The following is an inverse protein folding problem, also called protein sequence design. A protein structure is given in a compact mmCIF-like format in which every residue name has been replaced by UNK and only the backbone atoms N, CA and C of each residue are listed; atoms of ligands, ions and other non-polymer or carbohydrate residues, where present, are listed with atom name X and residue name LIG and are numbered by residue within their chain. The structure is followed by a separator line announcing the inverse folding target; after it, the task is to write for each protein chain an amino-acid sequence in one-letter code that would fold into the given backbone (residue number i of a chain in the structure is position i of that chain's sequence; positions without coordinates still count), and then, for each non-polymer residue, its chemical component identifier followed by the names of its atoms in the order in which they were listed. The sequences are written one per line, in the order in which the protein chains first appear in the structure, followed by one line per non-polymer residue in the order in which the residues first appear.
data_IF_885738070122
#
_entry.id   IF_885738070122
#
_cell.length_a   1.000
_cell.length_b   1.000
_cell.length_c   1.000
_cell.angle_alpha   90.00
_cell.angle_beta   90.00
_cell.angle_gamma   90.00
#
_symmetry.space_group_name_H-M   'P 1'
#
loop_
_entity.id
_entity.type
_entity.pdbx_description
1 polymer ?
#
# COMPACT_ATOMS: atom_id res chain seq x y z
N UNK A 1 -13.28 -35.11 52.92
CA UNK A 1 -13.20 -34.95 51.65
C UNK A 1 -12.83 -33.51 51.65
N UNK A 2 -11.34 -33.47 51.21
CA UNK A 2 -10.74 -32.14 51.24
C UNK A 2 -10.03 -31.62 49.33
N UNK A 3 -10.78 -31.17 49.00
CA UNK A 3 -11.11 -30.75 47.68
C UNK A 3 -9.09 -29.50 47.48
N UNK A 4 -8.25 -30.24 46.92
CA UNK A 4 -6.88 -29.67 47.08
C UNK A 4 -7.06 -28.82 45.57
N UNK A 5 -6.98 -27.57 45.65
CA UNK A 5 -7.19 -26.34 44.94
C UNK A 5 -5.92 -26.59 44.38
N UNK A 6 -5.25 -27.23 42.93
CA UNK A 6 -4.43 -26.91 42.08
C UNK A 6 -4.27 -25.49 42.27
N UNK A 7 -2.94 -24.87 43.00
CA UNK A 7 -2.39 -23.36 42.24
C UNK A 7 -2.34 -23.87 41.13
N UNK A 8 -1.90 -22.96 39.87
CA UNK A 8 -1.40 -23.14 38.98
C UNK A 8 -0.24 -22.33 39.26
N UNK A 9 0.88 -22.82 39.20
CA UNK A 9 2.45 -22.24 39.06
C UNK A 9 2.57 -21.48 38.15
N UNK A 10 2.51 -20.05 37.78
CA UNK A 10 2.98 -19.46 36.87
C UNK A 10 4.19 -19.76 37.11
N UNK A 11 4.42 -20.44 35.74
CA UNK A 11 6.35 -20.41 35.58
C UNK A 11 6.28 -18.96 35.03
N UNK A 12 7.17 -18.65 34.97
CA UNK A 12 7.78 -17.09 35.23
C UNK A 12 8.64 -17.29 33.84
N UNK A 13 8.38 -17.04 32.46
CA UNK A 13 8.64 -16.96 31.44
C UNK A 13 9.81 -16.17 31.15
N UNK A 14 11.21 -16.40 30.96
CA UNK A 14 11.97 -15.31 30.88
C UNK A 14 11.68 -14.78 29.54
N UNK A 15 11.89 -13.64 29.15
CA UNK A 15 11.51 -13.04 27.97
C UNK A 15 13.07 -13.16 26.95
N UNK A 16 12.40 -13.92 25.82
CA UNK A 16 13.60 -14.51 24.68
C UNK A 16 13.17 -13.43 23.50
N UNK A 17 14.54 -12.34 22.99
CA UNK A 17 14.53 -11.79 21.79
C UNK A 17 14.77 -12.21 20.88
N UNK A 18 15.21 -13.58 20.53
CA UNK A 18 14.94 -14.51 19.72
C UNK A 18 13.26 -14.94 18.99
N UNK A 19 12.60 -14.94 20.08
CA UNK A 19 11.13 -15.31 19.86
C UNK A 19 10.18 -14.29 20.13
N UNK A 20 11.09 -13.00 19.86
CA UNK A 20 9.97 -12.25 19.54
C UNK A 20 9.07 -11.73 18.75
N UNK A 21 8.05 -11.62 18.28
CA UNK A 21 6.82 -12.37 17.33
C UNK A 21 6.71 -10.97 16.50
N UNK A 22 6.73 -9.47 16.60
CA UNK A 22 7.16 -8.45 16.06
C UNK A 22 8.06 -8.17 15.24
N UNK A 23 7.26 -7.72 13.95
CA UNK A 23 8.02 -7.74 13.12
C UNK A 23 7.85 -6.27 12.10
N UNK A 24 7.87 -4.84 12.74
CA UNK A 24 7.78 -3.92 12.27
C UNK A 24 8.61 -3.75 10.90
N UNK A 25 8.26 -3.35 9.44
CA UNK A 25 8.77 -3.29 8.37
C UNK A 25 8.07 -3.07 7.05
N UNK A 26 8.82 -2.00 5.98
CA UNK A 26 7.73 -2.07 4.73
C UNK A 26 7.58 -3.21 3.92
N UNK A 27 5.69 -3.22 3.94
CA UNK A 27 5.32 -4.06 3.54
C UNK A 27 5.77 -5.37 3.87
N UNK A 28 5.78 -6.02 4.91
CA UNK A 28 6.70 -7.31 5.75
C UNK A 28 4.66 -7.68 6.42
N UNK A 29 4.44 -8.87 6.10
CA UNK A 29 3.59 -9.37 7.02
C UNK A 29 3.75 -9.51 8.22
N UNK A 30 2.55 -9.20 8.96
CA UNK A 30 2.56 -8.96 10.53
C UNK A 30 2.07 -10.51 11.09
N UNK A 31 2.80 -10.82 11.94
CA UNK A 31 2.63 -12.23 12.43
C UNK A 31 0.76 -12.39 12.80
N UNK A 32 0.03 -11.59 13.34
CA UNK A 32 -1.29 -11.33 12.83
C UNK A 32 -1.79 -10.10 12.15
N UNK A 33 -2.69 -10.12 11.46
CA UNK A 33 -3.46 -9.37 9.91
C UNK A 33 -4.57 -8.98 10.66
N UNK A 34 -4.82 -8.22 11.46
CA UNK A 34 -6.16 -8.22 12.46
C UNK A 34 -7.13 -7.08 11.94
N UNK A 35 -8.04 -6.57 12.20
CA UNK A 35 -8.68 -5.47 11.13
C UNK A 35 -9.06 -5.48 10.09
N UNK A 36 -8.90 -6.07 9.32
CA UNK A 36 -8.67 -6.17 7.80
C UNK A 36 -9.87 -7.43 7.16
N UNK A 37 -10.67 -8.01 7.77
CA UNK A 37 -11.78 -9.42 7.64
C UNK A 37 -12.44 -8.70 6.78
N UNK A 38 -13.56 -7.42 6.85
CA UNK A 38 -13.82 -6.97 6.07
C UNK A 38 -13.66 -6.82 4.49
N UNK A 39 -12.28 -5.91 4.68
CA UNK A 39 -11.60 -6.03 3.19
C UNK A 39 -11.40 -7.23 2.44
N UNK A 40 -11.18 -8.38 3.51
CA UNK A 40 -10.70 -9.61 2.46
C UNK A 40 -12.24 -10.27 2.45
N UNK A 41 -12.99 -10.45 2.49
CA UNK A 41 -14.54 -10.72 2.39
C UNK A 41 -15.22 -9.66 1.42
N UNK A 42 -14.87 -8.60 1.43
CA UNK A 42 -15.02 -7.91 0.56
C UNK A 42 -14.90 -8.12 -1.43
N UNK A 43 -13.24 -8.52 -0.81
CA UNK A 43 -12.78 -9.16 -2.29
C UNK A 43 -13.53 -10.36 -2.52
N UNK A 44 -13.46 -11.27 -1.85
CA UNK A 44 -13.67 -12.71 -2.32
C UNK A 44 -14.78 -12.63 -3.15
N UNK A 45 -15.90 -11.55 -2.57
CA UNK A 45 -16.94 -11.97 -3.08
C UNK A 45 -16.69 -11.11 -4.47
N UNK A 46 -16.04 -10.25 -4.67
CA UNK A 46 -15.90 -9.39 -5.75
C UNK A 46 -14.79 -10.47 -6.88
N UNK A 47 -14.00 -11.38 -6.09
CA UNK A 47 -13.49 -11.94 -7.06
C UNK A 47 -14.56 -13.33 -7.75
N UNK A 48 -15.30 -13.91 -7.11
CA UNK A 48 -16.48 -14.55 -7.35
C UNK A 48 -17.73 -14.42 -8.25
N UNK A 49 -17.60 -13.22 -7.88
CA UNK A 49 -18.82 -12.45 -9.08
C UNK A 49 -18.22 -12.17 -10.33
N UNK A 50 -17.11 -11.89 -10.47
CA UNK A 50 -16.90 -11.47 -11.94
C UNK A 50 -15.97 -13.06 -12.59
N UNK A 51 -16.11 -14.26 -11.42
CA UNK A 51 -15.53 -15.38 -12.10
C UNK A 51 -16.98 -16.20 -12.82
N UNK A 52 -18.33 -15.39 -12.42
CA UNK A 52 -19.91 -15.83 -12.74
C UNK A 52 -20.21 -14.91 -13.88
N UNK A 53 -19.24 -13.95 -14.59
CA UNK A 53 -19.91 -13.39 -15.23
C UNK A 53 -20.30 -12.09 -15.46
N UNK A 54 -20.17 -11.80 -13.98
CA UNK A 54 -20.93 -10.00 -13.35
C UNK A 54 -19.97 -9.68 -12.52
N UNK A 55 -20.32 -8.18 -13.71
CA UNK A 55 -19.14 -6.87 -13.47
C UNK A 55 -19.29 -6.66 -12.26
N UNK A 56 -17.82 -6.13 -12.01
CA UNK A 56 -17.81 -5.50 -10.88
C UNK A 56 -16.87 -4.05 -10.62
N UNK A 57 -16.79 -3.28 -9.90
CA UNK A 57 -15.90 -2.46 -9.96
C UNK A 57 -14.06 -2.45 -9.16
N UNK A 58 -13.22 -2.10 -10.01
CA UNK A 58 -12.01 -2.19 -9.84
C UNK A 58 -11.78 -1.65 -8.39
N UNK A 59 -11.02 -1.81 -7.15
CA UNK A 59 -10.91 -1.68 -6.17
C UNK A 59 -10.14 -0.59 -6.00
N UNK A 60 -9.80 0.62 -4.99
CA UNK A 60 -8.59 1.43 -4.74
C UNK A 60 -8.86 2.03 -3.29
N UNK A 61 -7.57 0.92 -2.37
CA UNK A 61 -7.41 1.42 -1.32
C UNK A 61 -6.77 2.99 -0.46
N UNK A 62 -7.51 3.33 -0.05
CA UNK A 62 -6.87 4.49 -0.24
C UNK A 62 -6.41 4.97 1.61
N UNK A 63 -5.26 5.90 2.14
CA UNK A 63 -4.72 5.19 3.80
C UNK A 63 -3.41 6.50 3.71
N UNK A 64 -3.25 6.76 5.08
CA UNK A 64 -1.94 7.26 5.52
C UNK A 64 -0.79 6.14 5.03
N UNK A 65 0.60 6.67 5.41
CA UNK A 65 1.57 5.77 5.29
C UNK A 65 1.39 4.72 6.81
N UNK A 66 1.87 3.80 6.74
CA UNK A 66 2.35 3.15 7.71
C UNK A 66 0.63 2.20 8.20
N UNK A 67 -0.33 2.34 7.41
CA UNK A 67 -1.75 1.96 7.91
C UNK A 67 -1.88 0.79 7.50
N UNK A 68 -1.06 0.21 6.77
CA UNK A 68 -0.54 -1.33 5.93
C UNK A 68 -1.33 -1.33 4.66
N UNK A 69 -1.90 -0.31 4.09
CA UNK A 69 -2.22 -0.49 2.18
C UNK A 69 -1.52 -1.90 1.58
N UNK A 70 0.01 -1.78 1.58
CA UNK A 70 0.71 -2.99 0.94
C UNK A 70 0.46 -4.15 1.55
N UNK A 71 0.66 -3.91 2.64
CA UNK A 71 0.42 -5.73 3.69
C UNK A 71 -0.88 -6.26 3.01
N UNK A 72 -2.02 -5.53 2.87
CA UNK A 72 -3.55 -5.92 2.93
C UNK A 72 -3.49 -5.97 1.41
N UNK A 73 -3.01 -5.35 0.08
CA UNK A 73 -2.65 -5.39 -1.40
C UNK A 73 -2.06 -6.71 -1.12
N UNK A 74 -1.25 -7.39 -0.91
CA UNK A 74 -0.17 -8.62 -0.69
C UNK A 74 -0.94 -9.38 -0.35
N UNK A 75 -1.93 -9.01 0.90
CA UNK A 75 -2.73 -9.67 1.09
C UNK A 75 -4.48 -10.71 -0.05
N UNK A 76 -4.64 -9.60 -0.71
CA UNK A 76 -5.53 -9.34 -1.85
C UNK A 76 -5.31 -10.57 -2.87
N UNK A 77 -4.04 -9.96 -3.19
CA UNK A 77 -2.94 -11.14 -4.00
C UNK A 77 -2.84 -12.55 -3.28
N UNK A 78 -2.83 -13.00 -2.33
CA UNK A 78 -2.78 -14.18 -1.71
C UNK A 78 -3.94 -14.83 -2.47
N UNK A 79 -5.17 -14.28 -2.11
CA UNK A 79 -6.42 -14.59 -2.05
C UNK A 79 -6.79 -15.28 -3.61
N UNK A 80 -6.33 -13.96 -4.87
CA UNK A 80 -6.88 -14.50 -5.77
C UNK A 80 -5.89 -15.63 -6.32
N UNK A 81 -4.63 -15.69 -5.93
CA UNK A 81 -3.86 -16.79 -6.06
C UNK A 81 -4.38 -18.28 -6.04
N UNK A 82 -4.93 -18.05 -4.54
CA UNK A 82 -5.82 -19.61 -3.68
C UNK A 82 -6.88 -19.86 -4.72
N UNK A 83 -7.56 -18.87 -5.36
CA UNK A 83 -8.83 -18.89 -6.43
C UNK A 83 -8.06 -19.27 -7.81
N UNK A 84 -6.78 -19.55 -8.05
CA UNK A 84 -6.41 -19.90 -9.16
C UNK A 84 -6.10 -18.80 -10.54
N UNK A 85 -6.58 -17.22 -10.13
CA UNK A 85 -6.38 -16.13 -10.98
C UNK A 85 -5.18 -16.17 -10.63
N UNK A 86 -4.85 -15.54 -12.18
CA UNK A 86 -3.68 -14.55 -12.94
C UNK A 86 -2.88 -13.60 -11.95
N UNK A 87 -1.78 -13.12 -11.39
CA UNK A 87 -2.11 -12.09 -10.88
C UNK A 87 -0.64 -11.40 -10.92
N UNK A 88 -0.81 -10.00 -11.11
CA UNK A 88 0.33 -9.54 -11.54
C UNK A 88 0.32 -7.99 -10.21
N UNK A 89 2.01 -7.40 -10.02
CA UNK A 89 2.17 -6.34 -8.77
C UNK A 89 3.26 -5.85 -9.45
N UNK A 90 2.53 -4.29 -9.29
CA UNK A 90 3.38 -3.05 -9.93
C UNK A 90 3.46 -2.16 -8.38
N UNK A 91 4.41 -1.57 -8.61
CA UNK A 91 5.25 -0.86 -7.51
C UNK A 91 4.94 0.78 -8.33
N UNK A 92 4.24 1.39 -8.47
CA UNK A 92 4.32 2.59 -9.30
C UNK A 92 5.42 3.84 -8.35
N UNK A 93 6.24 3.94 -9.46
CA UNK A 93 7.50 5.41 -9.46
C UNK A 93 7.16 6.60 -10.37
N UNK A 94 7.71 7.77 -9.34
CA UNK A 94 6.94 9.26 -9.82
C UNK A 94 8.39 9.01 -11.19
N UNK A 95 7.91 9.87 -12.16
CA UNK A 95 7.83 10.21 -13.49
C UNK A 95 8.74 8.61 -13.83
N UNK A 96 8.13 7.87 -13.71
CA UNK A 96 8.14 5.97 -14.72
C UNK A 96 6.84 5.76 -15.22
N UNK A 97 7.06 5.88 -16.77
CA UNK A 97 5.64 5.06 -17.34
C UNK A 97 5.39 3.80 -16.93
N UNK A 98 4.29 3.31 -16.48
CA UNK A 98 3.64 2.09 -16.67
C UNK A 98 3.52 0.87 -17.80
N UNK A 99 4.38 1.69 -18.81
CA UNK A 99 4.17 0.28 -19.58
C UNK A 99 5.14 -0.93 -19.39
N UNK A 100 6.54 -0.29 -19.15
CA UNK A 100 7.35 -1.68 -18.72
C UNK A 100 6.64 -2.56 -17.54
N UNK A 101 6.38 -2.16 -16.21
CA UNK A 101 5.77 -2.39 -15.27
C UNK A 101 4.31 -3.59 -15.35
N UNK A 102 3.67 -2.87 -16.56
CA UNK A 102 2.34 -3.92 -16.86
C UNK A 102 3.15 -4.94 -17.66
N UNK A 103 3.82 -4.58 -18.62
CA UNK A 103 4.18 -5.71 -19.41
C UNK A 103 4.78 -6.56 -18.08
N UNK A 104 5.50 -6.43 -17.59
CA UNK A 104 6.22 -7.66 -16.70
C UNK A 104 5.44 -8.42 -15.59
N UNK A 105 4.10 -7.49 -15.12
CA UNK A 105 2.74 -7.58 -14.32
C UNK A 105 2.14 -8.75 -14.84
N UNK A 106 1.77 -8.67 -16.61
CA UNK A 106 1.04 -9.50 -17.04
C UNK A 106 1.85 -10.53 -17.50
N UNK A 107 3.15 -10.24 -17.84
CA UNK A 107 4.00 -11.87 -18.46
C UNK A 107 3.55 -12.83 -17.18
N UNK A 108 4.16 -12.11 -15.92
CA UNK A 108 3.98 -13.16 -14.85
C UNK A 108 2.75 -13.79 -14.78
N UNK A 109 1.04 -12.99 -14.59
CA UNK A 109 -0.07 -13.43 -14.35
C UNK A 109 -0.51 -14.53 -15.78
N UNK A 110 -0.04 -14.41 -16.97
CA UNK A 110 -0.29 -15.35 -17.91
C UNK A 110 0.39 -16.32 -17.80
N UNK A 111 1.49 -16.56 -17.71
CA UNK A 111 2.58 -17.61 -16.88
C UNK A 111 2.01 -18.26 -15.89
N UNK A 112 0.98 -17.64 -15.01
CA UNK A 112 0.91 -18.45 -13.77
C UNK A 112 -0.60 -19.30 -14.46
N UNK A 113 -1.16 -18.96 -15.00
CA UNK A 113 -1.93 -19.14 -16.03
C UNK A 113 -2.09 -20.31 -16.78
N UNK A 114 -1.45 -20.52 -17.82
CA UNK A 114 -1.19 -21.60 -18.83
C UNK A 114 -0.91 -22.72 -18.22
N UNK A 115 -0.01 -22.88 -17.50
CA UNK A 115 0.30 -24.58 -16.81
C UNK A 115 -0.52 -25.41 -15.75
N UNK A 116 -1.66 -23.79 -15.40
CA UNK A 116 -2.67 -24.55 -14.59
C UNK A 116 -3.85 -24.84 -14.98
N UNK A 117 -4.20 -24.83 -16.57
CA UNK A 117 -5.21 -24.80 -17.43
C UNK A 117 -5.09 -25.63 -18.63
N UNK A 118 -3.49 -25.72 -18.98
CA UNK A 118 -3.48 -26.41 -20.05
C UNK A 118 -3.50 -25.66 -21.65
N UNK A 119 -3.70 -24.55 -21.78
CA UNK A 119 -4.04 -23.36 -22.58
C UNK A 119 -2.54 -22.92 -23.26
N UNK A 120 -1.69 -23.55 -23.38
CA UNK A 120 -0.41 -23.03 -24.05
C UNK A 120 -0.12 -21.77 -25.00
N UNK A 121 -1.15 -22.55 -25.92
CA UNK A 121 -1.30 -21.60 -27.38
C UNK A 121 -1.93 -20.85 -27.24
N UNK A 122 -3.11 -20.57 -27.07
CA UNK A 122 -3.36 -18.81 -26.48
C UNK A 122 -2.93 -18.18 -25.73
N UNK A 123 -2.35 -18.73 -24.73
CA UNK A 123 -1.36 -17.60 -24.00
C UNK A 123 -0.21 -17.48 -24.41
N UNK A 124 0.28 -17.87 -25.38
CA UNK A 124 1.50 -18.03 -26.06
C UNK A 124 1.56 -16.69 -27.17
N UNK A 125 -0.20 -16.48 -27.64
CA UNK A 125 -0.48 -15.30 -28.40
C UNK A 125 -0.80 -14.43 -27.97
N UNK A 126 -1.29 -13.91 -26.22
CA UNK A 126 -1.42 -12.82 -25.55
C UNK A 126 -0.02 -12.66 -25.61
N UNK A 127 1.23 -13.59 -25.31
CA UNK A 127 2.29 -12.99 -24.90
C UNK A 127 3.18 -12.55 -25.88
N UNK A 128 2.56 -12.30 -27.16
CA UNK A 128 3.19 -12.04 -28.25
C UNK A 128 2.59 -10.61 -28.26
N UNK A 129 1.22 -10.58 -27.72
CA UNK A 129 0.98 -8.75 -27.82
C UNK A 129 1.21 -8.07 -26.33
N UNK A 130 1.59 -8.95 -25.07
CA UNK A 130 2.51 -7.92 -24.13
C UNK A 130 3.73 -8.00 -24.85
N UNK A 131 5.03 -8.44 -25.10
CA UNK A 131 5.83 -8.61 -26.13
C UNK A 131 6.05 -6.81 -27.30
N UNK A 132 4.66 -6.69 -27.80
CA UNK A 132 4.91 -5.67 -28.83
C UNK A 132 4.34 -4.34 -28.25
N UNK A 133 3.49 -4.30 -26.79
CA UNK A 133 3.51 -3.46 -26.12
C UNK A 133 4.84 -3.18 -25.48
N UNK A 134 5.37 -4.08 -24.62
CA UNK A 134 6.72 -3.57 -24.44
C UNK A 134 7.73 -3.05 -24.88
N UNK A 135 7.94 -3.43 -26.49
CA UNK A 135 9.17 -3.28 -27.21
C UNK A 135 8.87 -1.40 -28.24
N UNK A 136 7.29 -1.10 -28.08
CA UNK A 136 6.94 0.15 -28.58
C UNK A 136 7.59 1.65 -28.06
N UNK A 137 8.03 1.41 -26.91
CA UNK A 137 8.59 2.61 -26.02
C UNK A 137 10.00 3.06 -26.58
N UNK A 138 10.68 1.76 -26.79
CA UNK A 138 12.11 2.39 -27.58
C UNK A 138 12.22 2.87 -28.94
N UNK A 139 13.02 4.52 -28.55
CA UNK A 139 13.28 5.55 -29.62
C UNK A 139 13.78 4.61 -30.19
N UNK A 140 13.84 5.22 -31.92
CA UNK A 140 14.65 4.23 -33.14
C UNK A 140 15.78 4.80 -33.10
N UNK A 141 16.69 5.92 -32.23
CA UNK A 141 17.95 6.35 -31.71
C UNK A 141 18.39 5.14 -29.84
N UNK A 142 17.48 4.86 -29.40
CA UNK A 142 18.01 3.93 -28.40
C UNK A 142 19.46 2.94 -28.22
N UNK A 143 20.24 2.91 -27.98
CA UNK A 143 21.32 2.44 -27.73
C UNK A 143 20.75 0.91 -27.64
N UNK A 144 21.41 -0.32 -28.14
CA UNK A 144 21.01 -1.54 -28.60
C UNK A 144 20.60 -2.08 -26.90
N UNK A 145 21.47 -1.21 -26.05
CA UNK A 145 21.58 -2.16 -24.69
C UNK A 145 20.44 -1.70 -23.74
N UNK A 146 20.06 -0.36 -24.55
CA UNK A 146 18.74 0.23 -23.64
C UNK A 146 17.61 -0.26 -24.19
N UNK A 147 17.24 -1.15 -25.20
CA UNK A 147 16.11 -1.90 -25.39
C UNK A 147 15.65 -3.02 -23.99
N UNK A 148 15.05 -3.22 -23.45
CA UNK A 148 14.48 -3.68 -22.29
C UNK A 148 14.15 -4.74 -23.36
N UNK A 149 14.20 -5.72 -23.10
CA UNK A 149 13.26 -6.76 -23.62
C UNK A 149 12.63 -7.70 -22.34
N UNK A 150 11.30 -8.29 -22.43
CA UNK A 150 11.25 -8.83 -21.83
C UNK A 150 11.30 -10.41 -21.93
N UNK A 151 11.95 -11.08 -21.07
CA UNK A 151 12.36 -12.88 -21.31
C UNK A 151 11.26 -13.56 -21.90
N UNK A 152 10.75 -13.24 -23.39
CA UNK A 152 9.08 -13.75 -23.85
C UNK A 152 9.87 -14.06 -24.93
N UNK A 153 9.85 -15.69 -24.99
CA UNK A 153 10.23 -16.33 -25.96
C UNK A 153 9.14 -16.96 -27.44
N UNK A 154 8.75 -16.06 -27.78
CA UNK A 154 7.67 -15.90 -28.22
C UNK A 154 7.95 -14.36 -29.15
N UNK A 155 7.68 -14.47 -30.91
CA UNK A 155 7.62 -13.24 -31.76
C UNK A 155 6.57 -12.23 -31.15
N UNK A 156 7.04 -10.90 -31.05
CA UNK A 156 6.24 -10.02 -31.03
C UNK A 156 4.94 -10.02 -32.02
N UNK A 157 3.28 -9.84 -31.41
CA UNK A 157 2.37 -9.36 -32.34
C UNK A 157 2.65 -8.36 -32.87
N UNK A 158 1.92 -8.10 -34.54
CA UNK A 158 2.33 -6.79 -34.78
C UNK A 158 0.34 -6.45 -35.05
N UNK A 159 0.23 -5.27 -34.90
CA UNK A 159 -1.14 -4.72 -35.09
C UNK A 159 -2.41 -4.68 -34.00
N UNK A 160 -1.31 -5.01 -32.77
CA UNK A 160 -1.74 -4.66 -31.06
C UNK A 160 -1.29 -4.84 -30.68
N UNK A 161 -2.08 -3.59 -29.39
CA UNK A 161 -1.15 -3.26 -28.52
C UNK A 161 0.42 -2.17 -29.21
N UNK A 162 0.21 -1.82 -30.11
CA UNK A 162 1.34 -1.38 -30.91
C UNK A 162 1.36 -0.39 -31.08
N UNK A 163 0.30 0.09 -31.30
CA UNK A 163 -0.18 1.63 -32.00
C UNK A 163 1.22 3.33 -31.66
N UNK A 164 1.45 3.24 -30.34
CA UNK A 164 1.89 3.67 -29.49
C UNK A 164 1.62 4.96 -28.54
N UNK A 165 0.17 4.45 -28.96
CA UNK A 165 -0.60 5.65 -27.60
C UNK A 165 -1.02 4.99 -26.79
N UNK A 166 -0.82 5.13 -25.58
CA UNK A 166 -0.65 3.95 -23.99
C UNK A 166 -2.28 3.71 -23.70
N UNK A 167 -3.54 4.94 -23.99
CA UNK A 167 -4.84 4.32 -24.02
C UNK A 167 -5.22 2.98 -24.79
N UNK A 168 -4.71 3.56 -26.25
CA UNK A 168 -5.33 2.41 -27.18
C UNK A 168 -4.64 0.67 -26.42
N UNK A 169 -3.37 0.98 -26.54
CA UNK A 169 -2.59 -0.07 -26.24
C UNK A 169 -2.91 -1.15 -25.15
N UNK A 170 -3.13 -0.10 -24.20
CA UNK A 170 -3.50 -1.04 -22.61
C UNK A 170 -4.94 -1.60 -22.97
N UNK A 171 -6.03 -1.03 -23.32
CA UNK A 171 -7.26 -1.35 -23.55
C UNK A 171 -7.08 -2.68 -24.43
N UNK A 172 -6.23 -2.80 -25.45
CA UNK A 172 -6.01 -4.01 -25.95
C UNK A 172 -5.43 -5.01 -25.75
N UNK A 173 -4.28 -5.00 -25.05
CA UNK A 173 -3.65 -5.46 -24.17
C UNK A 173 -4.49 -6.44 -23.03
N UNK A 174 -5.05 -5.53 -22.26
CA UNK A 174 -5.70 -5.87 -21.02
C UNK A 174 -7.26 -7.17 -21.02
N UNK A 175 -7.86 -6.30 -22.74
CA UNK A 175 -8.50 -7.07 -23.39
C UNK A 175 -8.31 -8.33 -23.50
N UNK A 176 -7.16 -8.14 -24.49
CA UNK A 176 -6.71 -9.97 -25.03
C UNK A 176 -6.16 -10.59 -23.71
N UNK A 177 -5.54 -10.35 -23.14
CA UNK A 177 -5.11 -11.10 -22.03
C UNK A 177 -6.36 -11.80 -20.49
N UNK A 178 -7.56 -10.82 -20.75
CA UNK A 178 -8.95 -10.93 -19.99
C UNK A 178 -9.88 -11.77 -20.84
N UNK A 179 -9.95 -12.32 -22.24
CA UNK A 179 -10.49 -13.32 -23.11
C UNK A 179 -9.63 -14.59 -23.01
N UNK A 180 -8.56 -14.61 -23.19
CA UNK A 180 -7.52 -15.58 -22.58
C UNK A 180 -7.97 -16.24 -21.17
N UNK A 181 -7.83 -15.11 -19.87
CA UNK A 181 -8.55 -16.18 -18.72
C UNK A 181 -10.08 -16.39 -18.63
N UNK A 182 -10.85 -15.84 -19.31
CA UNK A 182 -12.06 -16.26 -19.90
C UNK A 182 -12.23 -17.51 -20.14
N UNK A 183 -11.34 -17.67 -21.50
CA UNK A 183 -11.21 -19.46 -21.94
C UNK A 183 -11.12 -19.82 -21.21
N UNK A 184 -9.69 -20.00 -20.14
CA UNK A 184 -9.64 -20.89 -19.40
C UNK A 184 -10.58 -21.19 -18.15
N UNK A 185 -11.58 -20.05 -17.76
CA UNK A 185 -12.57 -20.13 -16.90
C UNK A 185 -11.76 -19.48 -15.64
N UNK A 186 -11.18 -18.42 -15.41
CA UNK A 186 -10.41 -18.01 -15.00
C UNK A 186 -10.08 -16.60 -14.60
N UNK A 187 -9.61 -15.67 -13.83
CA UNK A 187 -9.55 -14.62 -14.22
C UNK A 187 -7.95 -13.83 -13.75
N UNK A 188 -8.23 -12.24 -14.29
CA UNK A 188 -6.79 -11.80 -13.86
C UNK A 188 -6.90 -10.52 -12.84
N UNK A 189 -6.16 -10.38 -11.73
CA UNK A 189 -5.67 -9.43 -10.94
C UNK A 189 -4.66 -8.67 -11.05
N UNK A 190 -4.70 -7.20 -11.72
CA UNK A 190 -3.41 -6.82 -11.00
C UNK A 190 -3.27 -5.65 -9.87
N UNK A 191 -2.29 -5.91 -9.60
CA UNK A 191 -2.08 -4.72 -7.99
C UNK A 191 -1.36 -3.38 -8.30
N UNK A 192 -1.67 -2.76 -8.48
CA UNK A 192 -0.87 -1.60 -8.08
C UNK A 192 -0.52 -1.04 -7.00
N UNK A 193 0.78 -0.68 -6.75
CA UNK A 193 1.17 0.17 -4.92
C UNK A 193 1.30 0.99 -5.64
N UNK A 194 1.50 2.05 -4.19
CA UNK A 194 2.06 3.56 -4.44
C UNK A 194 1.18 4.38 -5.84
N UNK A 195 0.01 3.89 -6.26
CA UNK A 195 -1.03 4.54 -7.25
C UNK A 195 -1.04 6.02 -7.87
N UNK A 196 -0.76 6.77 -6.85
CA UNK A 196 -0.52 8.13 -6.59
C UNK A 196 0.85 8.86 -7.50
N UNK A 197 1.56 8.21 -8.11
CA UNK A 197 2.80 8.36 -8.50
C UNK A 197 2.75 7.65 -9.95
N UNK A 198 1.67 7.39 -10.48
CA UNK A 198 1.47 6.85 -11.95
C UNK A 198 1.23 8.02 -12.66
N UNK A 199 1.87 8.32 -13.94
CA UNK A 199 2.02 9.39 -14.87
C UNK A 199 0.65 9.84 -14.90
N UNK A 200 -0.23 11.37 -15.14
CA UNK A 200 -1.26 11.53 -15.63
C UNK A 200 -1.65 10.66 -17.22
N UNK A 201 -1.06 10.54 -17.99
CA UNK A 201 -1.37 9.69 -18.87
C UNK A 201 -1.40 8.18 -18.83
N UNK A 202 -0.95 7.52 -18.44
CA UNK A 202 -1.20 6.11 -17.62
C UNK A 202 -2.51 6.11 -16.87
N UNK A 203 -2.45 6.98 -16.15
CA UNK A 203 -3.93 7.04 -15.14
C UNK A 203 -4.96 7.20 -15.97
N UNK A 204 -5.18 7.93 -16.97
CA UNK A 204 -5.96 8.03 -18.27
C UNK A 204 -6.56 6.07 -19.08
N UNK A 205 -4.90 5.77 -19.00
CA UNK A 205 -5.31 4.64 -20.05
C UNK A 205 -5.78 3.33 -19.14
N UNK A 206 -5.45 3.49 -17.57
CA UNK A 206 -6.10 2.33 -16.75
C UNK A 206 -7.54 2.68 -16.80
N UNK A 207 -8.04 3.98 -16.33
CA UNK A 207 -9.36 4.35 -16.55
C UNK A 207 -9.89 3.88 -17.67
N UNK A 208 -9.71 4.12 -18.82
CA UNK A 208 -10.19 3.28 -20.07
C UNK A 208 -10.26 2.05 -20.34
N UNK A 209 -9.35 1.50 -19.95
CA UNK A 209 -9.07 -0.11 -19.76
C UNK A 209 -9.98 -0.28 -18.86
N UNK A 210 -10.02 -0.08 -17.37
CA UNK A 210 -10.96 -0.62 -16.30
C UNK A 210 -12.61 -0.12 -17.23
N UNK A 211 -12.95 1.16 -17.79
CA UNK A 211 -14.21 0.82 -18.16
C UNK A 211 -14.32 0.16 -19.54
N UNK A 212 -13.63 0.01 -20.38
CA UNK A 212 -14.06 -0.80 -21.33
C UNK A 212 -14.12 -2.53 -20.70
N UNK A 213 -12.91 -2.97 -19.85
CA UNK A 213 -13.04 -4.37 -19.55
C UNK A 213 -14.68 -4.38 -18.76
N UNK A 214 -15.33 -3.60 -17.99
CA UNK A 214 -16.45 -3.43 -17.29
C UNK A 214 -17.26 -3.51 -17.96
N UNK A 215 -17.75 -2.79 -19.15
CA UNK A 215 -18.75 -2.93 -20.03
C UNK A 215 -18.73 -4.50 -21.24
N UNK A 216 -16.95 -5.12 -21.06
CA UNK A 216 -17.28 -6.60 -21.62
C UNK A 216 -17.62 -7.40 -20.41
N UNK A 217 -17.61 -7.10 -19.34
CA UNK A 217 -17.70 -8.00 -17.95
C UNK A 217 -16.78 -9.03 -18.51
N UNK A 218 -15.27 -8.90 -18.75
CA UNK A 218 -14.12 -9.06 -18.90
C UNK A 218 -13.75 -9.86 -17.33
N UNK A 219 -13.28 -10.94 -17.09
CA UNK A 219 -12.76 -11.51 -16.18
C UNK A 219 -10.97 -10.89 -15.57
N UNK A 220 -11.21 -9.61 -15.81
CA UNK A 220 -10.12 -8.76 -15.26
C UNK A 220 -10.30 -7.58 -13.99
N UNK A 221 -9.77 -7.58 -13.16
CA UNK A 221 -9.75 -6.25 -11.92
C UNK A 221 -8.11 -5.65 -11.58
N UNK A 222 -8.60 -4.55 -11.48
CA UNK A 222 -7.48 -3.67 -11.16
C UNK A 222 -7.72 -3.47 -9.42
N UNK A 223 -6.75 -3.24 -8.21
CA UNK A 223 -6.61 -3.44 -7.88
C UNK A 223 -5.52 -2.63 -7.21
N UNK A 224 -5.84 -0.93 -7.09
CA UNK A 224 -5.05 0.03 -6.63
C UNK A 224 -4.49 0.29 -4.91
N UNK A 225 -3.56 1.14 -4.62
CA UNK A 225 -3.46 1.24 -3.32
C UNK A 225 -2.82 2.57 -3.71
N UNK A 226 -2.81 3.93 -2.51
CA UNK A 226 -2.40 5.16 -2.60
C UNK A 226 -2.63 5.99 -1.41
N UNK A 227 -2.07 6.96 -1.42
CA UNK A 227 -2.42 8.09 -0.71
C UNK A 227 -3.77 8.72 -0.68
N UNK A 228 -3.95 9.48 0.32
CA UNK A 228 -5.80 9.74 0.55
C UNK A 228 -6.08 10.68 -0.17
N UNK A 229 -5.88 10.94 -0.94
CA UNK A 229 -6.20 12.59 -2.34
C UNK A 229 -5.88 11.59 -3.56
N UNK A 230 -5.49 10.16 -3.84
CA UNK A 230 -5.78 9.13 -4.59
C UNK A 230 -7.19 9.43 -5.56
N UNK A 231 -7.84 9.26 -5.07
CA UNK A 231 -9.58 9.98 -5.74
C UNK A 231 -9.47 10.66 -6.57
N UNK A 232 -9.21 12.01 -5.66
CA UNK A 232 -9.19 12.92 -6.37
C UNK A 232 -8.20 13.56 -7.74
N UNK A 233 -7.44 12.25 -8.13
CA UNK A 233 -6.27 11.84 -9.11
C UNK A 233 -6.94 11.54 -10.27
N UNK A 234 -7.16 10.25 -9.79
CA UNK A 234 -8.61 9.50 -10.85
C UNK A 234 -9.40 10.31 -11.25
N UNK A 235 -10.06 10.96 -10.50
CA UNK A 235 -11.44 11.88 -11.03
C UNK A 235 -10.66 13.17 -11.98
N UNK A 236 -9.38 13.81 -11.88
CA UNK A 236 -9.15 14.76 -12.41
C UNK A 236 -8.57 14.27 -13.91
N UNK A 237 -8.44 12.63 -14.08
CA UNK A 237 -8.01 12.03 -15.00
C UNK A 237 -9.39 11.84 -15.88
N UNK A 238 -10.29 11.29 -15.57
CA UNK A 238 -11.58 10.97 -16.33
C UNK A 238 -12.91 11.33 -15.35
N UNK A 239 -14.22 12.31 -16.06
CA UNK A 239 -15.11 12.40 -15.58
C UNK A 239 -15.71 11.38 -14.93
N UNK A 240 -15.74 9.88 -15.17
CA UNK A 240 -16.64 8.82 -14.73
C UNK A 240 -15.69 8.04 -13.83
N UNK A 241 -14.60 8.34 -13.53
CA UNK A 241 -13.48 7.45 -12.58
C UNK A 241 -13.99 6.51 -11.25
N UNK A 242 -14.57 8.16 -11.14
CA UNK A 242 -15.98 7.61 -9.41
C UNK A 242 -16.79 6.65 -9.56
N UNK A 243 -17.23 6.01 -11.02
CA UNK A 243 -18.04 5.08 -11.15
C UNK A 243 -17.53 4.11 -11.30
N UNK A 244 -16.03 4.03 -11.87
CA UNK A 244 -15.38 2.79 -11.65
C UNK A 244 -14.48 2.24 -11.26
N UNK A 245 -14.07 2.77 -9.87
CA UNK A 245 -13.49 2.51 -8.71
C UNK A 245 -14.56 2.48 -7.58
N UNK A 246 -14.13 1.51 -6.61
CA UNK A 246 -14.65 0.92 -5.56
C UNK A 246 -13.24 1.30 -4.01
N UNK A 247 -13.57 2.63 -3.96
CA UNK A 247 -12.76 3.32 -2.97
C UNK A 247 -12.66 2.75 -1.49
N UNK A 248 -11.58 1.91 -0.55
CA UNK A 248 -11.75 1.69 0.71
C UNK A 248 -10.67 2.25 1.45
N UNK A 249 -11.23 3.25 2.51
CA UNK A 249 -10.40 3.82 3.22
C UNK A 249 -9.69 3.12 4.32
N UNK A 250 -8.57 2.36 4.50
CA UNK A 250 -7.61 2.16 5.01
C UNK A 250 -7.17 2.69 6.20
N UNK A 251 -7.60 3.00 7.66
CA UNK A 251 -6.94 3.68 8.54
C UNK A 251 -6.55 2.86 9.99
N UNK A 252 -6.23 3.21 10.42
CA UNK A 252 -5.71 2.96 12.03
C UNK A 252 -6.63 2.14 12.20
N UNK A 253 -5.89 0.93 13.00
CA UNK A 253 -6.79 -0.25 13.61
C UNK A 253 -7.14 0.48 14.52
N UNK A 254 -8.88 -0.11 14.82
CA UNK A 254 -9.65 -0.26 16.09
C UNK A 254 -8.84 -0.88 17.28
N UNK A 255 -9.49 -0.51 18.46
CA UNK A 255 -8.91 -0.75 19.76
C UNK A 255 -8.84 -2.22 19.82
N UNK A 256 -9.87 -3.24 19.67
CA UNK A 256 -9.78 -5.12 19.34
C UNK A 256 -8.85 -5.56 18.54
N UNK A 257 -9.19 -4.64 17.35
CA UNK A 257 -7.88 -5.14 16.02
C UNK A 257 -6.52 -4.45 16.93
N UNK A 258 -5.94 -3.54 16.96
CA UNK A 258 -4.89 -3.66 17.58
C UNK A 258 -4.37 -4.08 18.97
N UNK A 259 -5.69 -4.97 19.87
CA UNK A 259 -5.32 -6.08 20.83
C UNK A 259 -4.85 -7.36 20.08
N UNK A 260 -5.95 -7.31 19.48
CA UNK A 260 -5.28 -8.64 18.74
C UNK A 260 -4.04 -8.46 17.85
N UNK A 261 -3.28 -8.21 17.18
CA UNK A 261 -2.29 -7.74 16.94
C UNK A 261 -0.95 -7.70 17.71
N UNK A 262 -1.32 -7.31 19.29
CA UNK A 262 -0.60 -8.24 20.49
C UNK A 262 -0.80 -9.31 20.80
N UNK A 263 -1.93 -9.55 21.37
CA UNK A 263 -2.35 -10.68 21.94
C UNK A 263 -1.86 -12.28 21.26
N UNK A 264 -2.16 -12.20 20.12
CA UNK A 264 -2.04 -13.26 19.38
C UNK A 264 -0.76 -14.16 18.70
N UNK A 265 0.00 -12.50 18.58
CA UNK A 265 1.61 -12.75 18.38
C UNK A 265 2.21 -13.61 19.89
N UNK A 266 1.56 -13.13 20.76
CA UNK A 266 2.53 -13.26 22.26
C UNK A 266 1.78 -14.58 22.48
N UNK A 267 0.61 -14.49 22.66
CA UNK A 267 0.02 -16.20 23.12
C UNK A 267 0.77 -16.95 22.63
N UNK A 268 1.06 -17.12 21.60
CA UNK A 268 1.59 -18.67 20.35
C UNK A 268 2.88 -18.65 21.13
N UNK A 269 3.86 -17.70 21.49
CA UNK A 269 5.31 -17.61 22.38
C UNK A 269 4.96 -17.55 23.94
N UNK A 270 3.57 -17.94 24.35
CA UNK A 270 3.27 -18.42 25.87
C UNK A 270 3.21 -17.23 26.79
N UNK A 271 3.51 -15.85 25.50
CA UNK A 271 3.34 -14.47 26.74
C UNK A 271 2.13 -13.66 26.90
N UNK A 272 1.68 -13.22 27.88
CA UNK A 272 -0.02 -12.48 28.51
C UNK A 272 0.91 -11.22 28.32
N UNK A 273 -0.24 -10.09 28.68
CA UNK A 273 -0.22 -8.74 28.97
C UNK A 273 -0.43 -8.48 30.39
N UNK A 274 -0.11 -7.83 30.91
CA UNK A 274 -0.85 -7.90 32.38
C UNK A 274 -1.78 -6.59 32.17
N UNK A 275 -3.25 -6.67 32.89
CA UNK A 275 -3.98 -5.24 32.76
C UNK A 275 -3.46 -3.88 32.52
N UNK A 276 -4.13 -3.32 31.66
CA UNK A 276 -3.56 -1.49 31.61
C UNK A 276 -2.28 -1.94 30.53
N UNK A 277 -1.37 -2.70 30.08
CA UNK A 277 -0.63 -3.00 29.51
C UNK A 277 -0.71 -2.71 27.76
N UNK A 278 -2.17 -3.22 27.47
CA UNK A 278 -2.62 -2.87 26.31
C UNK A 278 -3.24 -1.67 25.92
N UNK A 279 -3.17 -0.76 27.11
CA UNK A 279 -3.74 0.66 27.28
C UNK A 279 -2.87 0.98 26.65
N UNK A 280 -1.83 1.12 27.66
CA UNK A 280 -0.59 2.15 27.10
C UNK A 280 0.02 1.73 25.79
N UNK A 281 0.11 0.31 25.48
CA UNK A 281 0.55 0.65 23.72
C UNK A 281 -0.34 1.12 23.05
N UNK A 282 -1.94 0.74 23.11
CA UNK A 282 -2.52 1.57 21.60
C UNK A 282 -2.48 2.97 22.05
N UNK A 283 -2.39 3.81 23.54
CA UNK A 283 -1.69 5.19 23.31
C UNK A 283 -1.09 5.26 22.66
N UNK A 284 0.29 4.75 22.51
CA UNK A 284 1.44 5.53 22.67
C UNK A 284 2.06 4.77 20.74
N UNK A 285 0.92 3.43 20.56
CA UNK A 285 1.03 3.46 19.29
C UNK A 285 -0.03 4.01 17.99
N UNK A 286 -1.18 4.95 18.66
CA UNK A 286 -2.85 5.56 17.87
C UNK A 286 -3.51 4.54 17.35
N UNK A 287 -3.24 3.15 17.45
CA UNK A 287 -3.72 2.44 16.64
C UNK A 287 -3.07 1.93 15.09
N UNK A 288 -2.03 2.69 14.61
CA UNK A 288 -1.25 2.51 13.51
C UNK A 288 -0.42 1.54 13.42
N UNK A 289 -1.10 0.46 12.72
CA UNK A 289 -0.78 -1.07 12.38
C UNK A 289 0.96 -0.80 12.43
N UNK A 290 2.05 -0.43 11.98
CA UNK A 290 2.82 0.14 12.21
C UNK A 290 3.91 0.32 13.30
N UNK A 291 3.44 1.31 13.82
CA UNK A 291 3.88 1.63 15.37
C UNK A 291 3.01 0.60 16.26
N UNK A 292 2.36 0.06 15.91
CA UNK A 292 1.49 -1.31 17.15
C UNK A 292 2.91 -2.30 16.87
N UNK A 293 3.03 -2.47 15.78
CA UNK A 293 4.60 -3.95 15.76
C UNK A 293 5.58 -3.28 16.34
N UNK A 294 6.19 -2.01 16.24
CA UNK A 294 7.40 -1.34 16.51
C UNK A 294 7.25 -1.14 18.20
N UNK A 295 6.38 -0.61 18.55
CA UNK A 295 6.08 -0.74 20.07
C UNK A 295 6.02 -1.92 20.71
N UNK A 296 5.23 -2.72 20.10
CA UNK A 296 4.98 -4.12 20.54
C UNK A 296 6.69 -5.07 20.46
N UNK A 297 7.27 -5.01 19.41
CA UNK A 297 9.00 -5.24 19.46
C UNK A 297 9.78 -4.71 20.56
N UNK A 298 9.56 -3.50 20.70
CA UNK A 298 10.43 -2.90 21.91
C UNK A 298 10.41 -3.28 23.18
N UNK A 299 9.06 -3.45 23.11
CA UNK A 299 8.41 -3.67 25.04
C UNK A 299 8.67 -5.36 24.89
N UNK A 300 7.99 -6.01 24.06
CA UNK A 300 8.83 -6.99 24.51
C UNK A 300 10.65 -7.35 23.83
N UNK A 301 11.28 -6.60 24.02
CA UNK A 301 12.78 -6.93 23.73
C UNK A 301 12.97 -6.04 25.36
N UNK A 302 12.10 -5.20 26.07
CA UNK A 302 12.76 -4.42 26.96
C UNK A 302 11.92 -4.92 28.23
N UNK A 303 10.59 -5.92 27.90
CA UNK A 303 10.10 -6.75 29.06
C UNK A 303 10.98 -7.65 29.69
N UNK A 304 11.31 -7.72 31.48
CA UNK A 304 12.38 -9.22 31.96
C UNK A 304 11.14 -10.29 31.64
N UNK A 305 10.45 -10.06 31.85
CA UNK A 305 9.30 -12.04 32.09
C UNK A 305 7.51 -11.51 31.63
N UNK A 306 6.81 -12.47 31.37
CA UNK A 306 5.11 -12.77 31.17
C UNK A 306 4.96 -12.45 32.83
N UNK A 307 4.09 -11.86 33.05
CA UNK A 307 2.77 -10.63 32.18
C UNK A 307 3.83 -10.05 31.68
N UNK A 308 3.89 -9.21 30.06
CA UNK A 308 3.72 -7.29 30.06
C UNK A 308 3.15 -7.13 30.90
N UNK A 309 4.16 -5.71 31.64
CA UNK A 309 3.26 -4.76 32.35
C UNK A 309 3.20 -3.26 31.35
N UNK A 310 2.67 -2.34 32.73
CA UNK A 310 2.43 -1.30 32.12
C UNK A 310 3.50 -0.50 32.05
N UNK A 311 4.65 -0.78 33.20
CA UNK A 311 6.01 -0.06 33.36
C UNK A 311 7.04 -1.17 32.78
N UNK A 312 6.80 -1.97 31.97
CA UNK A 312 7.34 -2.56 30.60
C UNK A 312 7.33 -1.65 29.54
N UNK A 313 6.47 -1.33 29.30
CA UNK A 313 5.81 -0.57 28.32
C UNK A 313 6.43 1.05 28.63
N UNK A 314 6.02 1.59 29.78
CA UNK A 314 6.63 2.86 29.85
C UNK A 314 8.30 3.05 29.66
N UNK A 315 8.75 2.19 30.50
CA UNK A 315 10.40 2.08 29.94
C UNK A 315 10.85 1.68 28.23
N UNK A 316 10.03 0.87 27.61
CA UNK A 316 10.01 0.61 25.97
C UNK A 316 9.27 2.03 25.63
N UNK A 317 8.28 2.83 25.68
CA UNK A 317 8.03 3.68 24.88
C UNK A 317 9.32 4.92 24.49
N UNK A 318 9.92 5.19 25.36
CA UNK A 318 11.30 5.87 24.60
C UNK A 318 11.99 5.50 23.77
N UNK A 319 12.41 3.86 23.70
CA UNK A 319 13.36 3.36 23.29
C UNK A 319 12.56 3.44 21.39
N UNK A 320 11.75 3.70 22.03
CA UNK A 320 10.30 2.67 20.62
C UNK A 320 10.72 4.33 19.48
N UNK A 321 10.20 5.42 20.57
CA UNK A 321 10.23 6.42 19.46
C UNK A 321 11.74 7.34 19.36
N UNK A 322 12.70 6.55 19.85
CA UNK A 322 13.72 7.18 19.62
C UNK A 322 14.24 5.90 18.15
N UNK A 323 13.72 4.86 17.79
CA UNK A 323 14.39 3.80 16.84
C UNK A 323 13.56 4.77 15.79
N UNK A 324 11.74 4.48 16.51
CA UNK A 324 11.35 5.73 14.91
C UNK A 324 11.59 6.91 14.60
N UNK A 325 12.08 7.54 15.33
CA UNK A 325 12.81 9.09 15.28
C UNK A 325 14.04 8.67 14.03
N UNK A 326 14.80 7.75 14.14
CA UNK A 326 15.79 7.92 13.26
C UNK A 326 15.41 7.15 12.12
N UNK A 327 14.54 5.63 12.54
CA UNK A 327 14.22 5.10 10.80
C UNK A 327 12.99 5.26 10.43
N UNK A 328 12.18 5.81 10.43
CA UNK A 328 11.03 6.37 10.36
C UNK A 328 10.71 7.76 9.98
N UNK A 329 11.38 8.97 10.81
CA UNK A 329 10.66 9.86 10.52
C UNK A 329 12.20 10.33 9.94
N UNK A 330 13.08 10.93 10.39
CA UNK A 330 14.76 11.12 9.81
C UNK A 330 14.84 11.02 8.73
N UNK A 331 14.65 9.57 8.41
CA UNK A 331 15.56 9.10 7.23
C UNK A 331 14.19 10.13 5.64
N UNK A 332 13.13 10.74 6.41
CA UNK A 332 12.02 11.43 5.64
C UNK A 332 12.47 12.91 5.50
N UNK A 333 12.95 13.52 6.92
CA UNK A 333 12.95 14.68 7.12
C UNK A 333 14.57 15.03 6.09
N UNK A 334 15.98 14.11 6.16
CA UNK A 334 17.17 13.94 5.58
C UNK A 334 16.79 14.56 4.23
N UNK A 335 15.75 14.13 3.44
CA UNK A 335 15.34 14.53 2.08
C UNK A 335 15.27 15.61 1.60
N UNK A 336 14.31 16.36 2.78
CA UNK A 336 13.81 17.88 2.61
C UNK A 336 15.17 18.86 2.50
N UNK A 337 14.73 19.64 1.79
CA UNK A 337 15.08 20.93 1.43
C UNK A 337 15.39 21.90 3.11
N UNK A 338 16.07 22.91 3.40
CA UNK A 338 15.94 24.03 4.24
C UNK A 338 14.36 24.58 3.93
N UNK A 339 14.18 25.01 3.16
CA UNK A 339 13.02 25.96 2.89
C UNK A 339 11.71 25.06 2.82
N UNK A 340 11.77 23.55 2.43
CA UNK A 340 10.62 22.97 3.05
C UNK A 340 10.27 21.93 4.15
N UNK A 341 11.83 22.08 5.24
CA UNK A 341 12.19 21.47 6.74
C UNK A 341 11.19 23.29 6.85
N UNK A 342 11.90 23.85 7.16
CA UNK A 342 11.10 25.52 7.26
C UNK A 342 9.43 25.30 7.10
N UNK A 343 9.07 25.10 5.62
CA UNK A 343 7.25 24.92 5.69
C UNK A 343 6.68 23.88 6.65
N UNK A 344 7.39 22.55 6.43
CA UNK A 344 7.00 21.59 7.29
C UNK A 344 6.81 22.45 9.14
N UNK A 345 8.12 22.28 9.72
CA UNK A 345 7.81 23.05 11.13
C UNK A 345 6.77 24.11 11.11
N UNK A 346 6.52 25.20 9.99
CA UNK A 346 4.97 25.71 10.18
C UNK A 346 3.96 24.87 10.28
N UNK A 347 3.76 23.87 9.38
CA UNK A 347 2.81 22.92 9.48
C UNK A 347 2.41 22.30 10.90
N UNK A 348 3.64 21.51 11.51
CA UNK A 348 3.67 20.91 12.79
C UNK A 348 3.17 22.17 13.69
N UNK A 349 3.88 23.13 13.65
CA UNK A 349 3.11 24.76 14.70
C UNK A 349 1.34 24.89 14.41
N UNK A 350 0.89 24.88 13.61
CA UNK A 350 -0.63 24.81 13.36
C UNK A 350 -1.18 23.54 13.29
N UNK A 351 -0.84 22.64 13.05
CA UNK A 351 -1.50 21.51 12.60
C UNK A 351 -1.79 20.51 14.50
N UNK A 352 -0.37 20.99 15.22
CA UNK A 352 -0.52 20.73 16.33
C UNK A 352 0.28 18.86 16.49
N UNK A 353 0.45 18.21 17.41
CA UNK A 353 1.18 17.12 17.31
C UNK A 353 0.23 15.32 16.98
N UNK A 354 -0.86 16.22 16.20
CA UNK A 354 -1.42 15.09 15.80
C UNK A 354 -1.73 15.17 14.44
N UNK A 355 -1.18 16.56 13.66
CA UNK A 355 -0.62 16.60 12.56
C UNK A 355 -2.07 16.73 11.58
N UNK A 356 -2.93 17.77 12.09
CA UNK A 356 -4.29 18.11 11.71
C UNK A 356 -3.96 18.60 10.44
N UNK A 357 -4.68 18.79 9.18
CA UNK A 357 -4.56 19.22 7.86
C UNK A 357 -4.39 20.83 7.82
N UNK A 358 -3.82 21.18 7.51
CA UNK A 358 -3.83 23.01 7.74
C UNK A 358 -4.08 24.10 6.63
N UNK A 359 -4.39 24.95 6.45
CA UNK A 359 -4.67 26.01 5.65
C UNK A 359 -3.21 26.06 4.62
N UNK A 360 -3.05 26.21 3.65
CA UNK A 360 -1.83 26.60 2.74
C UNK A 360 -1.45 28.25 2.85
N UNK A 361 -2.70 28.88 3.30
CA UNK A 361 -2.58 30.41 3.65
C UNK A 361 -2.33 30.86 4.73
N UNK A 362 -2.52 29.70 5.74
CA UNK A 362 -2.00 29.84 7.49
C UNK A 362 -1.05 29.73 7.53
N UNK A 363 -0.25 28.67 6.46
CA UNK A 363 1.26 28.29 6.80
C UNK A 363 2.07 30.07 6.09
N UNK A 364 1.29 30.07 5.17
CA UNK A 364 2.09 31.67 4.51
C UNK A 364 2.09 32.56 5.10
N UNK A 365 1.00 32.69 6.13
CA UNK A 365 0.92 33.47 7.60
C UNK A 365 2.19 33.01 8.82
N UNK A 366 2.08 32.30 8.72
CA UNK A 366 3.19 32.06 9.87
C UNK A 366 4.78 32.01 9.61
N UNK A 367 4.93 32.09 8.11
CA UNK A 367 6.16 31.91 8.02
C UNK A 367 6.78 33.51 7.28
N UNK A 368 5.59 34.18 7.42
CA UNK A 368 5.39 36.01 6.68
C UNK A 368 6.04 35.91 5.52
N UNK A 369 5.45 34.84 4.40
CA UNK A 369 5.84 34.87 3.14
C UNK A 369 4.20 34.79 2.33
N UNK A 370 4.26 35.37 0.69
CA UNK A 370 3.19 35.29 0.30
C UNK A 370 3.16 33.56 -0.05
N UNK A 371 1.93 33.34 -0.46
CA UNK A 371 1.64 31.78 -1.06
C UNK A 371 1.95 31.80 -2.03
N UNK A 372 2.22 32.71 -3.26
CA UNK A 372 2.71 32.12 -4.42
C UNK A 372 4.26 31.76 -4.35
N UNK A 373 5.08 32.66 -3.37
CA UNK A 373 6.87 32.15 -2.97
C UNK A 373 6.72 30.76 -2.73
N UNK A 374 5.94 29.78 -1.35
CA UNK A 374 5.83 28.83 -0.63
C UNK A 374 5.52 27.50 -1.99
N UNK A 375 4.79 27.95 -3.28
CA UNK A 375 4.06 26.64 -3.69
C UNK A 375 5.70 26.08 -4.59
N UNK A 376 6.56 26.13 -4.93
CA UNK A 376 7.86 25.52 -4.76
C UNK A 376 8.38 24.47 -3.85
N UNK A 377 8.03 24.69 -2.57
CA UNK A 377 8.32 24.32 -1.51
C UNK A 377 7.57 22.97 -1.07
N UNK A 378 5.96 23.34 -1.29
CA UNK A 378 4.98 22.80 -0.95
C UNK A 378 4.85 21.70 -2.21
N UNK A 379 4.80 22.27 -3.13
CA UNK A 379 4.87 20.99 -4.63
C UNK A 379 5.86 20.12 -4.62
N UNK A 380 7.18 20.17 -4.17
CA UNK A 380 8.40 19.38 -3.95
C UNK A 380 7.99 18.47 -2.61
N UNK A 381 7.85 18.90 -1.74
CA UNK A 381 7.34 18.36 -0.71
C UNK A 381 6.02 17.14 -1.21
N UNK A 382 4.78 17.68 -2.23
CA UNK A 382 4.36 16.61 -1.96
C UNK A 382 4.65 15.21 -3.16
N UNK A 383 5.31 16.16 -4.15
CA UNK A 383 6.30 15.10 -5.20
C UNK A 383 7.46 14.08 -4.12
N UNK A 384 7.90 14.46 -2.89
CA UNK A 384 8.62 14.16 -2.31
C UNK A 384 7.43 12.48 -1.09
N UNK A 385 6.54 12.54 -1.54
CA UNK A 385 5.51 12.03 -0.53
C UNK A 385 5.49 12.20 1.13
N UNK A 386 5.69 13.70 1.18
CA UNK A 386 5.97 13.64 2.36
C UNK A 386 4.32 14.41 3.41
N UNK A 387 3.89 15.53 2.32
CA UNK A 387 2.84 16.10 2.63
C UNK A 387 1.73 15.89 1.27
N UNK A 388 0.54 15.69 1.65
CA UNK A 388 -0.14 15.40 0.79
C UNK A 388 -1.46 16.92 0.42
N UNK A 389 -1.95 17.22 -0.57
CA UNK A 389 -3.40 17.81 -0.47
C UNK A 389 -4.21 17.42 0.49
N UNK A 390 -5.60 17.48 1.50
CA UNK A 390 -6.28 16.58 2.33
C UNK A 390 -7.52 17.27 1.15
N UNK A 391 -7.48 18.68 1.16
CA UNK A 391 -8.84 19.21 0.59
C UNK A 391 -8.40 21.00 0.13
N UNK A 392 -8.97 21.33 -1.05
CA UNK A 392 -8.36 22.17 -1.53
C UNK A 392 -8.27 23.08 -0.83
N UNK A 393 -6.72 23.73 -0.79
CA UNK A 393 -6.53 24.72 -0.17
C UNK A 393 -5.89 24.46 1.36
N UNK A 394 -6.00 23.33 1.95
CA UNK A 394 -5.51 22.40 2.85
C UNK A 394 -4.12 21.54 2.61
N UNK A 395 -3.20 21.33 3.46
CA UNK A 395 -2.47 20.29 3.50
C UNK A 395 -2.11 19.29 4.73
N UNK A 396 -1.86 18.15 4.51
CA UNK A 396 -1.15 17.55 5.81
C UNK A 396 -0.51 16.58 5.29
N UNK A 397 0.34 15.84 6.52
CA UNK A 397 1.33 15.05 6.26
C UNK A 397 1.10 13.32 6.16
N UNK A 398 1.69 12.81 5.09
CA UNK A 398 1.30 11.64 4.53
C UNK A 398 1.45 10.67 5.68
N UNK A 399 2.61 11.09 7.11
CA UNK A 399 2.88 10.06 7.93
C UNK A 399 2.23 10.82 9.08
N UNK A 400 1.83 9.32 9.88
CA UNK A 400 1.07 10.02 11.32
C UNK A 400 1.98 10.23 12.23
N UNK A 401 1.71 11.22 12.94
CA UNK A 401 2.56 11.62 14.58
C UNK A 401 3.96 12.29 13.69
N UNK A 402 4.05 12.65 12.28
CA UNK A 402 5.56 13.55 11.75
C UNK A 402 5.11 14.86 12.48
N UNK A 403 4.28 15.37 12.83
CA UNK A 403 4.31 16.82 13.44
C UNK A 403 4.42 16.37 15.15
N UNK A 404 4.31 15.84 15.35
CA UNK A 404 5.33 15.59 17.22
C UNK A 404 6.34 15.11 16.80
N UNK A 405 7.26 14.37 16.34
CA UNK A 405 8.33 14.40 15.21
C UNK A 405 8.87 15.47 15.27
N UNK A 406 8.63 16.71 14.62
CA UNK A 406 8.94 17.94 14.46
C UNK A 406 9.34 19.42 15.31
N UNK A 407 8.20 18.89 15.83
CA UNK A 407 7.90 19.68 17.14
C UNK A 407 9.25 19.44 18.32
N UNK A 408 9.27 18.18 18.46
CA UNK A 408 10.27 17.47 19.29
C UNK A 408 11.84 18.15 18.99
N UNK A 409 11.98 18.11 17.46
CA UNK A 409 13.31 18.12 16.94
C UNK A 409 13.51 19.32 16.30
N UNK A 410 13.28 20.72 16.87
CA UNK A 410 13.31 21.54 16.10
C UNK A 410 15.02 22.03 15.48
N UNK A 411 15.01 22.69 13.97
CA UNK A 411 16.21 22.60 13.57
C UNK A 411 17.65 23.37 14.56
#
# INVERSE_FOLDING_TARGET
MSRAIARRRHTVLDMDPVRNPYAPGAGQRPPELAGRDTELSAFDVVLERIAHGRPERSLVLTGLRGVGKTVLLNQLRSAAISRGWGTGKIEARPEQSLRRPVSSALHMALRELGPRHGDQESVAEVLGVVKAFAQRVTPADAKVRDRWQPGIDVPAATGRADSGDMEIDLVELLSDAAGVAADIGSGIALFIDEMQDVQPDDVSAICAACHELSQQGAPLIVVGAGLPHLPAVLSASKSYSERLFRYLRIDRLERDAADRALIAPAEREGVEFAPGALDALYEAADGYPYFVQAYGKVTWDVAAASPITTDDVAMAAPVAEAELAVGFFGSRYDRATPAEREYMHAMAELGGPGGAPVATSEVAVSLGRKPASLSPARDSLIKKGLVYSAERGQIAFTVPHFGRYLLRHPD
#
